data_IF_907046321469
#
_entry.id   IF_907046321469
#
_cell.length_a   1.000
_cell.length_b   1.000
_cell.length_c   1.000
_cell.angle_alpha   90.00
_cell.angle_beta   90.00
_cell.angle_gamma   90.00
#
_symmetry.space_group_name_H-M   'P 1'
#
loop_
_entity.id
_entity.type
_entity.pdbx_description
1 polymer ?
#
# COMPACT_ATOMS: atom_id res chain seq x y z
N UNK A 1 -11.74 8.06 -26.50
CA UNK A 1 -11.67 6.45 -25.51
C UNK A 1 -13.27 6.27 -26.47
N UNK A 2 -13.30 4.58 -26.54
CA UNK A 2 -14.96 3.99 -26.52
C UNK A 2 -14.97 3.31 -25.86
N UNK A 3 -16.47 3.16 -25.53
CA UNK A 3 -17.13 2.63 -24.46
C UNK A 3 -17.28 1.48 -25.34
N UNK A 4 -17.28 0.31 -24.42
CA UNK A 4 -17.27 -1.13 -25.59
C UNK A 4 -18.84 -1.72 -24.66
N UNK A 5 -20.05 -1.60 -24.91
CA UNK A 5 -21.24 -1.96 -24.11
C UNK A 5 -21.23 -3.83 -24.59
N UNK A 6 -21.02 -4.68 -24.09
CA UNK A 6 -20.89 -5.94 -23.92
C UNK A 6 -22.23 -6.67 -23.79
N UNK A 7 -22.53 -7.80 -24.78
CA UNK A 7 -24.13 -7.79 -24.85
C UNK A 7 -24.35 -9.23 -24.06
N UNK A 8 -23.05 -10.41 -23.96
CA UNK A 8 -23.20 -11.72 -23.44
C UNK A 8 -21.98 -11.94 -22.24
N UNK A 9 -22.30 -12.45 -20.71
CA UNK A 9 -21.56 -12.47 -19.54
C UNK A 9 -20.38 -13.21 -19.97
N UNK A 10 -20.63 -14.48 -21.04
CA UNK A 10 -19.97 -15.03 -21.47
C UNK A 10 -18.84 -14.52 -22.98
N UNK A 11 -18.80 -13.62 -23.19
CA UNK A 11 -17.74 -12.70 -24.05
C UNK A 11 -16.61 -12.93 -24.16
N UNK A 12 -15.42 -13.60 -25.15
CA UNK A 12 -14.26 -13.87 -24.38
C UNK A 12 -13.28 -12.55 -24.25
N UNK A 13 -13.94 -11.23 -24.80
CA UNK A 13 -12.87 -10.06 -24.02
C UNK A 13 -12.69 -9.71 -22.77
N UNK A 14 -13.97 -10.56 -21.84
CA UNK A 14 -13.82 -10.77 -20.53
C UNK A 14 -13.16 -11.60 -19.93
N UNK A 15 -12.38 -12.34 -20.24
CA UNK A 15 -11.48 -13.54 -20.01
C UNK A 15 -10.46 -12.76 -18.89
N UNK A 16 -9.73 -11.48 -18.66
CA UNK A 16 -9.18 -11.27 -18.16
C UNK A 16 -9.62 -11.12 -16.78
N UNK A 17 -11.06 -10.50 -16.54
CA UNK A 17 -11.47 -10.38 -15.57
C UNK A 17 -12.49 -11.52 -14.57
N UNK A 18 -12.18 -12.60 -15.41
CA UNK A 18 -12.86 -13.88 -15.03
C UNK A 18 -11.59 -14.48 -13.42
N UNK A 19 -10.40 -14.33 -13.64
CA UNK A 19 -9.40 -14.74 -12.66
C UNK A 19 -9.10 -13.75 -11.47
N UNK A 20 -9.68 -12.65 -11.71
CA UNK A 20 -9.21 -11.21 -10.60
C UNK A 20 -9.58 -11.32 -9.06
N UNK A 21 -10.15 -12.80 -8.91
CA UNK A 21 -10.66 -13.12 -7.16
C UNK A 21 -9.22 -14.01 -7.29
N UNK A 22 -8.12 -14.39 -8.21
CA UNK A 22 -7.22 -15.48 -7.92
C UNK A 22 -5.98 -14.34 -7.98
N UNK A 23 -5.31 -14.49 -6.47
CA UNK A 23 -3.86 -13.46 -6.30
C UNK A 23 -2.77 -14.76 -7.02
N UNK A 24 -2.78 -15.88 -7.00
CA UNK A 24 -2.06 -16.55 -7.70
C UNK A 24 -1.88 -16.08 -9.16
N UNK A 25 -2.56 -16.42 -9.62
CA UNK A 25 -2.86 -16.42 -11.27
C UNK A 25 -2.35 -14.99 -11.62
N UNK A 26 -2.69 -13.71 -10.97
CA UNK A 26 -2.21 -12.38 -10.92
C UNK A 26 -0.79 -12.27 -10.31
N UNK A 27 -0.35 -12.40 -10.14
CA UNK A 27 0.84 -12.72 -9.69
C UNK A 27 1.91 -12.99 -10.93
N UNK A 28 1.53 -14.24 -11.38
CA UNK A 28 1.89 -15.23 -12.29
C UNK A 28 1.78 -14.40 -13.72
N UNK A 29 0.92 -13.63 -14.11
CA UNK A 29 0.35 -12.42 -15.18
C UNK A 29 1.07 -11.56 -15.17
N UNK A 30 1.80 -10.64 -13.91
CA UNK A 30 2.34 -9.94 -13.68
C UNK A 30 1.06 -8.59 -13.57
N UNK A 31 0.06 -8.89 -12.99
CA UNK A 31 -1.45 -7.97 -13.13
C UNK A 31 -1.68 -7.73 -11.92
N UNK A 32 -2.24 -6.50 -11.35
CA UNK A 32 -2.84 -5.83 -10.16
C UNK A 32 -4.61 -5.70 -10.58
N UNK A 33 -5.35 -6.11 -9.65
CA UNK A 33 -6.21 -5.19 -9.66
C UNK A 33 -7.02 -4.29 -8.76
N UNK A 34 -7.52 -3.40 -8.95
CA UNK A 34 -7.82 -2.35 -8.87
C UNK A 34 -9.32 -2.14 -8.51
N UNK A 35 -10.23 -1.83 -7.46
CA UNK A 35 -11.81 -2.21 -7.24
C UNK A 35 -12.13 -0.77 -6.63
N UNK A 36 -13.24 -0.47 -7.09
CA UNK A 36 -14.03 0.77 -6.51
C UNK A 36 -14.04 1.68 -7.17
N UNK A 37 -15.22 2.33 -7.08
CA UNK A 37 -14.86 3.76 -8.26
C UNK A 37 -13.68 4.99 -7.57
N UNK A 38 -13.58 5.34 -6.49
CA UNK A 38 -12.99 6.33 -6.02
C UNK A 38 -11.04 5.74 -6.20
N UNK A 39 -11.00 4.40 -5.66
CA UNK A 39 -9.58 3.81 -6.35
C UNK A 39 -9.47 3.75 -7.62
N UNK A 40 -10.44 3.06 -8.40
CA UNK A 40 -10.08 3.17 -9.75
C UNK A 40 -9.73 4.91 -10.31
N UNK A 41 -10.81 5.85 -9.88
CA UNK A 41 -10.50 7.15 -10.17
C UNK A 41 -8.57 7.36 -10.24
N UNK A 42 -8.68 7.03 -8.73
CA UNK A 42 -7.46 8.04 -8.58
C UNK A 42 -6.49 6.82 -9.02
N UNK A 43 -6.15 5.82 -9.66
CA UNK A 43 -5.59 5.01 -10.22
C UNK A 43 -5.16 5.87 -11.83
N UNK A 44 -6.51 5.94 -12.61
CA UNK A 44 -6.27 6.23 -14.05
C UNK A 44 -5.55 8.00 -13.66
N UNK A 45 -5.93 9.01 -12.32
CA UNK A 45 -5.77 10.13 -12.63
C UNK A 45 -4.06 10.45 -11.78
N UNK A 46 -3.67 9.33 -10.68
CA UNK A 46 -2.35 9.59 -9.64
C UNK A 46 -1.77 8.41 -10.07
N UNK A 47 -1.73 7.76 -10.40
CA UNK A 47 -0.55 6.36 -10.79
C UNK A 47 -0.23 6.30 -12.04
N UNK A 48 1.25 5.90 -12.17
CA UNK A 48 2.35 5.43 -13.06
C UNK A 48 2.25 3.82 -13.46
N UNK A 49 1.02 3.54 -13.14
CA UNK A 49 0.71 1.91 -13.32
C UNK A 49 0.10 1.39 -14.85
N UNK A 50 0.72 1.31 -15.33
CA UNK A 50 -0.33 0.96 -17.03
C UNK A 50 -1.37 0.38 -16.68
N UNK A 51 -2.42 0.96 -17.00
CA UNK A 51 -3.88 -0.15 -16.57
C UNK A 51 -4.03 -0.48 -18.32
N UNK A 52 -4.15 -1.79 -17.70
CA UNK A 52 -4.86 -2.56 -19.33
C UNK A 52 -6.18 -2.50 -19.92
N UNK A 53 -7.28 -2.81 -18.48
CA UNK A 53 -8.89 -3.31 -19.26
C UNK A 53 -9.58 -2.28 -18.02
N UNK A 54 -10.61 -1.70 -18.33
CA UNK A 54 -11.25 -1.90 -17.08
C UNK A 54 -12.85 -2.51 -16.95
N UNK A 55 -13.51 -2.84 -16.43
CA UNK A 55 -14.99 -3.08 -16.49
C UNK A 55 -15.84 -2.48 -15.55
N UNK A 56 -16.77 -1.55 -15.86
CA UNK A 56 -17.97 -0.60 -15.46
C UNK A 56 -19.12 -1.21 -15.62
N UNK A 57 -20.34 -0.92 -14.86
CA UNK A 57 -21.94 -0.46 -14.94
C UNK A 57 -21.65 0.53 -15.42
N UNK A 58 -22.81 0.41 -16.31
CA UNK A 58 -22.98 1.88 -16.78
C UNK A 58 -23.45 3.25 -15.86
N UNK A 59 -23.79 2.93 -14.68
CA UNK A 59 -23.63 3.75 -13.63
C UNK A 59 -22.42 4.52 -13.16
N UNK A 60 -21.56 3.42 -12.94
CA UNK A 60 -20.05 4.13 -12.82
C UNK A 60 -19.61 4.42 -14.16
N UNK A 61 -19.70 4.24 -15.22
CA UNK A 61 -18.55 4.86 -16.11
C UNK A 61 -19.64 6.21 -16.22
N UNK A 62 -20.79 6.66 -16.47
CA UNK A 62 -21.39 7.92 -16.67
C UNK A 62 -20.82 8.88 -15.13
N UNK A 63 -20.58 8.02 -13.97
CA UNK A 63 -20.25 8.83 -12.58
C UNK A 63 -18.80 9.14 -12.93
N UNK A 64 -18.19 8.50 -13.60
CA UNK A 64 -16.33 8.23 -13.82
C UNK A 64 -16.18 9.33 -15.25
N UNK A 65 -17.14 9.54 -15.69
CA UNK A 65 -16.87 10.29 -17.50
C UNK A 65 -15.86 11.59 -17.83
N UNK A 66 -15.72 12.57 -16.91
CA UNK A 66 -14.61 13.03 -16.40
C UNK A 66 -12.86 12.50 -16.60
N UNK A 67 -13.01 11.19 -15.81
CA UNK A 67 -11.43 10.65 -15.95
C UNK A 67 -11.31 10.16 -17.10
N UNK A 68 -12.57 9.04 -17.46
CA UNK A 68 -12.36 8.00 -18.24
C UNK A 68 -11.78 9.14 -19.72
N UNK A 69 -12.76 10.22 -20.35
CA UNK A 69 -12.25 10.90 -20.81
C UNK A 69 -10.53 10.82 -21.04
N UNK A 70 -9.68 11.00 -20.25
CA UNK A 70 -8.18 11.20 -20.43
C UNK A 70 -7.47 9.69 -20.44
N UNK A 71 -8.59 8.43 -20.02
CA UNK A 71 -7.55 7.68 -20.76
C UNK A 71 -7.50 7.18 -22.25
N UNK A 72 -6.35 6.58 -22.05
CA UNK A 72 -5.40 6.29 -23.31
C UNK A 72 -6.77 5.50 -24.22
N UNK A 73 -6.41 5.16 -25.79
CA UNK A 73 -7.10 4.64 -26.68
C UNK A 73 -7.36 3.23 -26.66
N UNK A 74 -5.68 2.73 -25.79
CA UNK A 74 -5.11 1.70 -26.12
C UNK A 74 -5.57 0.82 -24.91
N UNK A 75 -6.24 1.47 -23.76
CA UNK A 75 -7.48 0.78 -22.84
C UNK A 75 -8.76 0.51 -23.07
N UNK A 76 -8.86 -0.65 -22.96
CA UNK A 76 -10.22 -1.11 -22.98
C UNK A 76 -11.19 -0.89 -21.80
N UNK A 77 -12.30 -0.23 -22.12
CA UNK A 77 -13.29 -0.04 -21.54
C UNK A 77 -14.66 -0.97 -21.64
N UNK A 78 -15.21 -1.87 -21.00
CA UNK A 78 -16.24 -2.65 -21.43
C UNK A 78 -17.41 -1.98 -19.87
N UNK A 79 -18.93 -2.13 -20.68
CA UNK A 79 -19.22 -2.03 -19.51
C UNK A 79 -20.76 -2.81 -19.88
N UNK A 80 -21.18 -3.55 -19.04
CA UNK A 80 -21.79 -4.76 -18.82
C UNK A 80 -23.13 -4.32 -17.68
N UNK A 81 -24.05 -4.78 -17.43
CA UNK A 81 -25.21 -5.15 -16.54
C UNK A 81 -24.39 -5.01 -15.40
N UNK A 82 -25.04 -4.21 -13.89
CA UNK A 82 -24.64 -4.79 -12.35
C UNK A 82 -25.10 -5.97 -12.11
N UNK A 83 -25.77 -6.78 -12.22
CA UNK A 83 -25.87 -8.44 -12.20
C UNK A 83 -24.95 -9.31 -12.83
N UNK A 84 -24.21 -8.69 -14.04
CA UNK A 84 -23.27 -9.51 -14.37
C UNK A 84 -21.79 -9.83 -13.87
N UNK A 85 -21.66 -8.58 -13.24
CA UNK A 85 -20.38 -8.57 -12.18
C UNK A 85 -19.80 -9.55 -11.54
N UNK A 86 -20.77 -9.99 -10.63
CA UNK A 86 -20.32 -10.83 -9.43
C UNK A 86 -20.25 -12.35 -10.39
N UNK A 87 -20.75 -12.59 -11.55
CA UNK A 87 -20.65 -13.74 -11.96
C UNK A 87 -19.20 -13.54 -13.18
N UNK A 88 -18.98 -12.53 -13.49
CA UNK A 88 -17.51 -12.14 -14.12
C UNK A 88 -16.31 -12.46 -13.28
N UNK A 89 -16.26 -11.29 -12.05
CA UNK A 89 -15.52 -11.65 -11.41
C UNK A 89 -15.18 -12.44 -10.24
N UNK A 90 -15.98 -13.11 -10.34
CA UNK A 90 -15.93 -14.27 -8.94
C UNK A 90 -16.08 -13.59 -7.51
N UNK A 91 -16.91 -12.57 -7.19
CA UNK A 91 -17.13 -11.61 -5.91
C UNK A 91 -17.90 -10.62 -6.05
N UNK A 92 -18.68 -9.96 -5.08
CA UNK A 92 -19.31 -9.05 -5.31
C UNK A 92 -18.80 -7.68 -4.78
N UNK A 93 -18.76 -6.84 -6.12
CA UNK A 93 -18.48 -5.78 -6.06
C UNK A 93 -19.56 -4.64 -6.00
N UNK A 94 -19.26 -3.67 -4.95
CA UNK A 94 -20.41 -2.87 -4.25
C UNK A 94 -20.16 -1.78 -4.96
N UNK A 95 -19.36 -1.52 -6.00
CA UNK A 95 -19.69 -0.02 -7.04
C UNK A 95 -19.00 -0.06 -8.29
N UNK A 96 -19.44 -1.28 -8.72
CA UNK A 96 -19.64 -1.49 -10.36
C UNK A 96 -18.31 -1.09 -10.76
N UNK A 97 -17.16 -1.15 -10.45
CA UNK A 97 -15.94 -0.63 -11.12
C UNK A 97 -14.66 -0.88 -10.64
N UNK A 98 -14.15 -1.91 -11.70
CA UNK A 98 -12.69 -2.50 -12.31
C UNK A 98 -11.78 -2.40 -12.77
N UNK A 99 -10.69 -2.37 -12.28
CA UNK A 99 -9.14 -2.25 -13.42
C UNK A 99 -8.42 -3.14 -13.09
N UNK A 100 -7.75 -3.00 -14.37
CA UNK A 100 -6.25 -4.06 -14.30
C UNK A 100 -5.51 -3.69 -14.91
N UNK A 101 -4.09 -3.27 -14.01
CA UNK A 101 -3.30 -2.96 -14.57
C UNK A 101 -1.84 -3.97 -14.62
N UNK A 102 -0.93 -3.45 -14.98
CA UNK A 102 0.04 -4.22 -14.56
C UNK A 102 1.10 -4.12 -13.83
N UNK A 103 1.80 -5.11 -13.10
CA UNK A 103 2.16 -5.01 -11.82
C UNK A 103 3.83 -4.12 -12.51
N UNK A 104 4.36 -3.08 -11.32
CA UNK A 104 5.30 -2.15 -11.18
C UNK A 104 6.61 -3.14 -11.35
N UNK A 105 7.81 -3.18 -11.64
CA UNK A 105 8.89 -4.00 -11.45
C UNK A 105 8.87 -3.59 -9.79
N UNK A 106 9.53 -4.77 -9.38
CA UNK A 106 10.24 -4.44 -8.03
C UNK A 106 10.93 -3.05 -7.56
N UNK A 107 11.23 -2.44 -6.93
CA UNK A 107 12.01 -1.19 -6.51
C UNK A 107 13.04 -1.88 -5.36
N UNK A 108 14.41 -1.80 -5.01
CA UNK A 108 15.30 -1.96 -4.18
C UNK A 108 15.05 -0.92 -3.03
N UNK A 109 15.77 -0.86 -1.81
CA UNK A 109 15.47 -0.05 -0.93
C UNK A 109 17.06 0.60 -1.78
N UNK A 110 18.07 0.86 -2.15
CA UNK A 110 18.61 1.39 -2.82
C UNK A 110 18.17 2.58 -3.61
N UNK A 111 17.46 2.10 -4.39
CA UNK A 111 16.41 2.64 -5.45
C UNK A 111 15.87 3.42 -4.99
N UNK A 112 14.61 3.02 -4.03
CA UNK A 112 14.31 3.57 -2.60
C UNK A 112 15.20 5.19 -2.58
N UNK A 113 16.06 4.88 -1.67
CA UNK A 113 16.78 5.91 -1.15
C UNK A 113 17.49 6.72 -2.18
N UNK A 114 18.02 6.16 -3.64
CA UNK A 114 18.60 7.26 -3.99
C UNK A 114 16.91 8.07 -4.86
N UNK A 115 16.25 8.00 -4.85
CA UNK A 115 15.13 8.68 -4.93
C UNK A 115 14.55 10.14 -4.33
N UNK A 116 15.71 9.67 -3.10
CA UNK A 116 15.91 11.21 -2.27
C UNK A 116 14.82 10.93 -1.00
N UNK A 117 13.89 9.63 -0.62
CA UNK A 117 13.25 9.22 0.01
C UNK A 117 14.00 9.73 1.97
N UNK A 118 13.74 10.19 2.31
CA UNK A 118 13.86 10.39 3.99
C UNK A 118 12.74 10.57 5.04
N UNK A 119 11.72 10.54 4.36
CA UNK A 119 10.47 9.59 5.36
C UNK A 119 10.59 8.50 5.30
N UNK A 120 10.63 7.68 6.60
CA UNK A 120 10.14 6.19 5.67
C UNK A 120 9.16 5.98 6.99
N UNK A 121 8.08 4.67 6.10
CA UNK A 121 7.40 3.21 6.81
C UNK A 121 8.83 2.29 6.60
N UNK A 122 8.92 1.51 7.84
CA UNK A 122 10.05 0.28 7.56
C UNK A 122 9.06 -0.82 8.31
N UNK A 123 8.33 -2.04 8.08
CA UNK A 123 7.20 -3.15 8.21
C UNK A 123 8.03 -4.61 8.30
N UNK A 124 7.82 -5.23 9.36
CA UNK A 124 8.66 -6.42 9.48
C UNK A 124 7.41 -7.38 10.01
N UNK A 125 7.00 -8.60 9.49
CA UNK A 125 5.83 -9.26 9.68
C UNK A 125 4.23 -8.59 9.60
N UNK A 126 4.11 -7.43 8.89
CA UNK A 126 2.82 -6.90 8.73
C UNK A 126 1.98 -7.94 7.68
N UNK A 127 1.88 -8.96 8.15
CA UNK A 127 1.06 -10.07 7.47
C UNK A 127 -0.51 -9.25 6.70
N UNK A 128 -1.01 -9.06 7.77
CA UNK A 128 -2.68 -8.64 7.41
C UNK A 128 -2.69 -7.11 6.60
N UNK A 129 -3.47 -7.39 5.14
CA UNK A 129 -3.94 -6.40 4.35
C UNK A 129 -4.43 -5.22 5.05
N UNK A 130 -5.08 -5.52 5.47
CA UNK A 130 -5.81 -4.52 6.49
C UNK A 130 -4.91 -3.61 6.66
N UNK A 131 -3.68 -3.70 7.27
CA UNK A 131 -2.82 -2.97 8.51
C UNK A 131 -1.42 -2.66 7.91
N UNK A 132 -1.92 -3.14 6.37
CA UNK A 132 -0.76 -2.48 5.23
C UNK A 132 -1.32 -1.81 4.66
N UNK A 133 -2.58 -1.56 4.36
CA UNK A 133 -3.33 -0.62 3.45
C UNK A 133 -3.61 0.41 4.24
N UNK A 134 -3.66 0.36 5.69
CA UNK A 134 -3.96 1.36 6.77
C UNK A 134 -2.53 1.99 6.79
N UNK A 135 -1.68 1.00 7.12
CA UNK A 135 -0.52 2.13 7.20
C UNK A 135 0.02 2.70 5.79
N UNK A 136 -0.11 2.23 4.51
CA UNK A 136 0.08 2.90 3.16
C UNK A 136 -0.57 4.41 3.31
N UNK A 137 -2.01 4.08 3.51
CA UNK A 137 -3.16 5.07 3.52
C UNK A 137 -2.64 6.65 4.78
N UNK A 138 -1.71 6.22 5.79
CA UNK A 138 -1.82 6.87 6.90
C UNK A 138 0.04 7.27 6.55
N UNK A 139 0.61 6.78 5.79
CA UNK A 139 2.09 7.04 5.15
C UNK A 139 1.76 8.24 4.54
N UNK A 140 0.87 7.97 3.27
CA UNK A 140 0.82 8.80 2.39
C UNK A 140 -0.24 10.25 3.03
N UNK A 141 -0.80 10.26 4.31
CA UNK A 141 -1.10 11.25 4.64
C UNK A 141 -0.36 11.90 5.59
N UNK A 142 1.08 11.59 6.06
CA UNK A 142 1.57 12.15 6.62
C UNK A 142 2.93 12.46 5.76
N UNK A 143 3.02 12.09 4.45
CA UNK A 143 3.88 12.56 3.20
C UNK A 143 5.09 11.74 3.97
N UNK A 144 4.83 10.34 4.19
CA UNK A 144 6.03 9.38 3.53
C UNK A 144 6.52 9.22 2.63
N UNK A 145 7.64 9.14 2.44
CA UNK A 145 8.31 9.26 0.67
C UNK A 145 8.43 7.57 -0.02
N UNK A 146 8.37 6.86 1.25
CA UNK A 146 8.66 5.41 0.65
C UNK A 146 8.46 4.62 1.82
N UNK A 147 7.90 2.89 1.99
CA UNK A 147 7.75 1.93 2.75
C UNK A 147 8.72 1.21 2.14
N UNK A 148 9.48 0.60 3.17
CA UNK A 148 10.24 -0.70 3.02
C UNK A 148 9.62 -2.03 3.71
N UNK A 149 9.35 -3.08 2.93
CA UNK A 149 8.88 -4.30 3.71
C UNK A 149 9.82 -5.47 3.98
N UNK A 150 9.80 -5.84 4.67
CA UNK A 150 10.84 -7.08 5.49
C UNK A 150 10.06 -8.55 5.47
N UNK A 151 10.35 -9.37 6.12
CA UNK A 151 10.04 -10.66 5.69
C UNK A 151 8.55 -10.54 6.82
N UNK A 152 7.79 -11.48 6.45
CA UNK A 152 6.34 -11.41 6.69
C UNK A 152 5.54 -10.17 6.53
N UNK A 153 5.88 -9.80 5.37
CA UNK A 153 4.72 -8.20 5.01
C UNK A 153 3.84 -8.54 4.30
N UNK A 154 2.64 -8.35 4.52
CA UNK A 154 1.90 -8.45 2.98
C UNK A 154 2.07 -7.62 1.76
N UNK A 155 1.76 -8.17 0.78
CA UNK A 155 1.86 -7.05 -0.66
C UNK A 155 0.87 -6.27 -0.22
N UNK A 156 1.48 -5.09 -0.33
CA UNK A 156 0.91 -3.52 -0.48
C UNK A 156 0.15 -3.91 -1.92
N UNK A 157 0.32 -4.26 -3.18
CA UNK A 157 -0.47 -3.96 -4.26
C UNK A 157 -1.05 -5.72 -4.46
N UNK A 158 -2.09 -6.39 -3.18
CA UNK A 158 -3.18 -7.15 -2.83
C UNK A 158 -4.14 -6.38 -2.86
N UNK A 159 -4.95 -7.05 -3.46
CA UNK A 159 -6.35 -6.04 -3.94
C UNK A 159 -7.60 -5.43 -2.44
N UNK A 160 -7.08 -6.21 -1.57
CA UNK A 160 -7.45 -5.67 -0.06
C UNK A 160 -6.88 -4.31 0.48
N UNK A 161 -5.75 -4.86 0.18
CA UNK A 161 -4.59 -3.65 0.86
C UNK A 161 -4.67 -2.65 -0.41
N UNK A 162 -4.77 -2.10 -1.43
CA UNK A 162 -5.25 -1.36 -2.33
C UNK A 162 -6.63 -0.51 -2.19
N UNK A 163 -7.40 -1.36 -1.52
CA UNK A 163 -9.03 -0.94 -1.14
C UNK A 163 -8.62 -0.16 0.14
N UNK A 164 -8.69 -1.14 1.12
CA UNK A 164 -8.20 -0.34 2.37
C UNK A 164 -6.87 1.11 2.34
N UNK A 165 -6.31 1.24 1.60
CA UNK A 165 -5.50 2.34 1.28
C UNK A 165 -6.12 3.56 0.66
N UNK A 166 -7.76 3.24 0.58
CA UNK A 166 -7.87 4.27 -0.39
C UNK A 166 -7.35 4.55 -1.89
N UNK A 167 -6.01 3.44 -2.60
CA UNK A 167 -5.39 3.68 -3.45
C UNK A 167 -3.81 4.36 -3.38
N UNK A 168 -3.64 4.42 -1.96
CA UNK A 168 -2.82 4.95 -1.41
C UNK A 168 -1.44 3.93 -1.78
N UNK A 169 -1.38 2.78 -1.98
CA UNK A 169 -0.48 1.55 -2.48
C UNK A 169 -0.16 1.67 -3.84
N UNK A 170 -1.25 2.39 -5.01
CA UNK A 170 -0.59 2.90 -5.76
C UNK A 170 0.09 3.67 -6.24
N UNK A 171 0.19 4.84 -5.34
CA UNK A 171 1.44 6.32 -5.48
C UNK A 171 2.11 5.38 -4.33
N UNK A 172 2.76 5.38 -3.39
CA UNK A 172 3.19 5.97 -2.34
C UNK A 172 4.35 4.42 -2.77
N UNK A 173 5.72 4.99 -3.37
CA UNK A 173 6.81 3.66 -3.62
C UNK A 173 6.64 2.93 -2.16
N UNK A 174 7.58 1.71 -2.84
CA UNK A 174 7.83 0.68 -1.79
C UNK A 174 8.99 -0.39 -1.98
N UNK A 175 9.18 -1.01 -1.44
CA UNK A 175 10.36 -1.70 -1.73
C UNK A 175 10.16 -2.91 -0.72
N UNK A 176 10.60 -4.29 -0.89
CA UNK A 176 10.63 -5.22 -0.57
C UNK A 176 12.23 -6.34 -0.33
N UNK A 177 12.51 -6.15 0.94
CA UNK A 177 13.68 -6.90 0.95
C UNK A 177 13.82 -8.21 1.95
N UNK A 178 13.98 -9.23 1.42
CA UNK A 178 14.12 -10.74 2.06
C UNK A 178 15.27 -10.29 3.10
N UNK A 179 16.48 -10.00 2.50
CA UNK A 179 17.59 -9.93 3.49
C UNK A 179 17.53 -8.36 4.37
N UNK A 180 16.84 -8.55 5.80
CA UNK A 180 16.20 -7.74 6.76
C UNK A 180 17.33 -6.47 7.63
N UNK A 181 18.01 -7.84 7.64
CA UNK A 181 19.38 -6.85 8.90
C UNK A 181 20.36 -6.27 7.25
N UNK A 182 20.61 -6.62 6.77
CA UNK A 182 21.06 -6.03 5.42
C UNK A 182 20.45 -4.41 4.81
N UNK A 183 18.79 -4.25 4.59
CA UNK A 183 18.36 -3.63 4.22
C UNK A 183 18.22 -2.16 5.38
N UNK A 184 18.03 -2.84 6.67
CA UNK A 184 18.17 -1.69 7.94
C UNK A 184 19.40 -0.98 8.08
N UNK A 185 20.84 -1.99 7.76
CA UNK A 185 21.85 -1.40 7.51
C UNK A 185 21.63 -0.23 6.42
N UNK A 186 21.43 -0.70 4.85
CA UNK A 186 21.44 0.35 4.02
C UNK A 186 20.68 1.56 4.26
N UNK A 187 19.25 1.86 4.83
CA UNK A 187 18.90 2.59 5.82
C UNK A 187 19.73 3.62 6.42
N UNK A 188 20.32 3.28 7.58
CA UNK A 188 21.13 4.08 8.32
C UNK A 188 22.40 4.34 7.95
N UNK A 189 22.90 3.32 6.55
CA UNK A 189 24.16 4.18 5.70
C UNK A 189 23.65 5.62 4.73
N UNK A 190 23.00 5.39 4.60
CA UNK A 190 21.72 6.89 4.08
C UNK A 190 21.32 8.07 5.19
N UNK A 191 21.96 8.06 6.40
CA UNK A 191 21.76 9.21 7.07
C UNK A 191 20.37 9.20 7.67
N UNK A 192 19.52 8.40 7.51
CA UNK A 192 18.34 7.98 8.09
C UNK A 192 18.14 7.67 9.05
N UNK A 193 17.57 8.09 10.59
CA UNK A 193 17.61 7.36 11.42
C UNK A 193 16.67 6.44 11.92
N UNK A 194 16.92 5.21 12.42
CA UNK A 194 15.92 4.45 12.68
C UNK A 194 15.43 4.09 13.70
N UNK A 195 13.87 4.32 13.96
CA UNK A 195 13.27 4.20 15.23
C UNK A 195 12.35 3.79 15.31
N UNK A 196 12.89 2.02 15.87
CA UNK A 196 11.82 1.30 16.59
C UNK A 196 10.64 1.27 17.56
N UNK A 197 9.58 0.91 16.91
CA UNK A 197 8.39 1.36 17.68
C UNK A 197 8.13 -0.09 18.46
N UNK A 198 7.91 0.05 20.05
CA UNK A 198 7.61 -1.34 20.90
C UNK A 198 7.04 -0.18 22.00
N UNK A 199 5.75 -1.43 22.28
CA UNK A 199 4.99 -1.06 23.48
C UNK A 199 6.23 -1.13 24.56
N UNK A 200 7.46 -1.32 25.08
CA UNK A 200 7.80 -1.79 26.44
C UNK A 200 7.84 -0.47 26.89
N UNK A 201 7.35 -0.35 28.46
CA UNK A 201 7.26 0.77 29.02
C UNK A 201 8.53 1.51 29.60
N UNK A 202 9.43 0.85 30.02
CA UNK A 202 10.60 1.32 30.27
C UNK A 202 11.48 2.28 28.64
N UNK A 203 10.77 1.52 27.82
CA UNK A 203 11.73 2.90 26.64
C UNK A 203 10.84 4.04 27.00
N UNK A 204 12.21 4.95 26.44
CA UNK A 204 11.61 6.57 26.15
C UNK A 204 10.39 7.09 25.25
N UNK A 205 9.77 8.19 25.59
CA UNK A 205 8.04 7.82 24.56
C UNK A 205 8.77 8.67 23.17
N UNK A 206 7.80 8.37 22.32
CA UNK A 206 8.60 9.23 21.28
C UNK A 206 8.72 10.85 20.72
N UNK A 207 7.53 11.36 22.12
CA UNK A 207 7.96 13.07 22.13
C UNK A 207 9.36 12.97 22.94
N UNK A 208 9.92 12.64 23.48
CA UNK A 208 11.42 12.71 23.59
C UNK A 208 12.59 12.14 22.97
N UNK A 209 12.53 11.19 22.16
CA UNK A 209 13.08 11.18 21.20
C UNK A 209 13.22 12.32 19.88
N UNK A 210 12.03 12.45 19.73
CA UNK A 210 11.80 13.54 18.58
C UNK A 210 11.95 14.49 19.17
N UNK A 211 12.22 15.16 20.18
CA UNK A 211 12.61 16.56 20.68
C UNK A 211 13.97 16.34 21.09
N UNK A 212 14.87 15.97 20.72
CA UNK A 212 16.61 15.37 20.58
C UNK A 212 16.66 15.77 19.08
N UNK A 213 16.39 14.71 18.13
CA UNK A 213 16.36 14.37 16.55
C UNK A 213 17.06 15.73 15.98
N UNK A 214 18.21 16.15 15.47
CA UNK A 214 18.35 16.61 14.72
C UNK A 214 17.64 17.05 13.31
N UNK A 215 16.40 17.94 13.04
CA UNK A 215 15.63 18.29 12.20
C UNK A 215 16.09 17.73 10.66
N UNK A 216 17.17 17.61 10.41
CA UNK A 216 18.27 17.36 9.27
C UNK A 216 18.15 16.11 8.56
N UNK A 217 18.08 15.33 9.67
CA UNK A 217 18.27 13.80 9.45
C UNK A 217 16.86 13.04 9.38
N UNK A 218 17.20 11.96 7.93
CA UNK A 218 15.39 11.68 7.76
C UNK A 218 15.86 10.56 8.98
N UNK A 219 14.16 10.30 8.88
CA UNK A 219 13.53 9.45 9.86
C UNK A 219 12.91 7.76 9.27
N UNK A 220 13.22 7.25 9.95
CA UNK A 220 12.13 5.28 9.18
C UNK A 220 11.93 5.10 10.46
N UNK A 221 10.44 5.09 10.47
CA UNK A 221 9.75 4.21 11.58
C UNK A 221 9.66 2.42 11.06
N UNK A 222 10.67 2.25 12.34
CA UNK A 222 10.15 0.58 12.01
C UNK A 222 9.03 0.40 13.17
N UNK A 223 8.16 -0.31 12.43
CA UNK A 223 7.08 -1.38 13.26
C UNK A 223 7.01 -2.94 13.10
N UNK A 224 6.47 -3.24 13.69
CA UNK A 224 6.02 -4.83 13.89
C UNK A 224 5.14 -5.19 13.66
N UNK A 225 4.94 -6.76 13.93
CA UNK A 225 3.83 -7.68 13.53
C UNK A 225 3.26 -7.19 14.65
N UNK A 226 1.13 -7.93 14.63
CA UNK A 226 0.60 -7.72 15.80
C UNK A 226 0.87 -9.02 16.56
N UNK A 227 0.91 -9.39 17.76
CA UNK A 227 0.98 -10.05 19.21
C UNK A 227 2.95 -9.98 19.18
N UNK A 228 3.77 -10.69 18.01
CA UNK A 228 5.03 -10.97 18.13
C UNK A 228 5.83 -9.78 18.65
N UNK A 229 5.43 -8.22 17.57
CA UNK A 229 6.19 -7.51 17.57
C UNK A 229 7.63 -7.52 16.30
N UNK A 230 8.59 -6.36 16.81
CA UNK A 230 9.89 -6.70 16.25
C UNK A 230 10.49 -7.90 16.51
N UNK A 231 11.29 -8.23 15.97
CA UNK A 231 12.51 -9.10 16.18
C UNK A 231 13.15 -8.43 17.27
N UNK A 232 14.36 -9.49 17.49
CA UNK A 232 15.64 -8.53 18.39
C UNK A 232 16.54 -8.30 17.49
N UNK A 233 16.96 -9.38 16.06
CA UNK A 233 17.72 -8.27 15.10
C UNK A 233 17.10 -7.27 14.52
N UNK A 234 15.93 -6.92 14.59
CA UNK A 234 15.55 -5.74 13.53
C UNK A 234 15.63 -4.43 14.87
N UNK A 235 15.05 -4.75 16.50
CA UNK A 235 15.34 -4.02 17.52
C UNK A 235 16.90 -3.56 17.80
N UNK A 236 17.65 -4.22 17.50
CA UNK A 236 19.18 -4.15 18.11
C UNK A 236 20.13 -3.35 16.61
N UNK A 237 19.43 -3.42 15.44
CA UNK A 237 19.63 -2.99 14.19
C UNK A 237 19.19 -1.10 14.53
N UNK A 238 18.19 -0.97 15.39
CA UNK A 238 17.70 0.37 15.50
C UNK A 238 18.70 1.57 16.27
N UNK A 239 18.87 2.60 15.52
CA UNK A 239 19.66 3.88 16.59
C UNK A 239 18.74 3.86 17.68
N UNK A 240 16.93 4.03 17.51
CA UNK A 240 16.74 4.48 18.62
C UNK A 240 15.55 3.63 18.72
N UNK A 241 15.43 2.95 20.12
CA UNK A 241 13.64 2.52 20.78
C UNK A 241 12.64 3.30 21.24
N UNK A 242 11.45 3.48 20.70
CA UNK A 242 10.91 4.51 21.30
C UNK A 242 9.51 4.08 21.30
N UNK A 243 9.06 4.45 22.36
CA UNK A 243 7.43 3.57 22.95
C UNK A 243 6.15 4.82 22.34
N UNK A 244 5.47 4.56 21.70
CA UNK A 244 3.96 5.44 22.03
C UNK A 244 3.55 5.69 23.44
N UNK A 245 3.32 6.74 24.11
CA UNK A 245 2.99 6.70 25.65
C UNK A 245 1.17 5.97 25.22
N UNK A 246 1.13 5.53 26.04
CA UNK A 246 -0.53 4.94 26.78
C UNK A 246 -1.23 4.51 27.75
N UNK A 247 -2.02 4.67 27.97
CA UNK A 247 -3.12 4.04 29.71
C UNK A 247 -2.55 3.19 29.97
N UNK A 248 -1.79 2.83 31.21
CA UNK A 248 -1.48 1.51 31.49
C UNK A 248 -2.03 -0.19 32.19
N UNK A 249 -3.30 0.67 31.28
CA UNK A 249 -4.30 -1.12 31.24
C UNK A 249 -4.41 -1.47 29.91
N UNK A 250 -3.67 -0.69 28.38
CA UNK A 250 -4.21 -0.99 27.21
C UNK A 250 -2.16 -1.41 27.25
N UNK A 251 -2.30 -2.61 26.58
CA UNK A 251 -1.33 -3.58 26.09
C UNK A 251 -0.43 -2.97 24.98
N UNK A 252 -1.27 -2.09 24.20
CA UNK A 252 -0.61 -2.01 22.87
C UNK A 252 -1.79 -1.34 22.26
N UNK A 253 -1.40 -0.43 20.81
CA UNK A 253 -2.32 -0.07 19.73
C UNK A 253 -1.97 -1.06 18.51
N UNK A 254 -3.31 -1.05 17.87
CA UNK A 254 -3.10 -1.36 16.60
C UNK A 254 -1.71 -0.62 15.72
N UNK A 255 -1.31 -1.55 15.00
CA UNK A 255 0.09 -1.18 14.19
C UNK A 255 -0.35 0.08 13.71
N UNK A 256 -1.35 0.40 12.56
CA UNK A 256 -1.63 1.85 12.23
C UNK A 256 -1.88 2.72 13.04
N UNK A 257 -2.13 2.87 13.87
CA UNK A 257 -2.77 3.46 14.75
C UNK A 257 -1.78 4.29 15.41
N UNK A 258 -0.69 3.57 16.26
CA UNK A 258 1.33 3.54 16.35
C UNK A 258 1.91 4.35 15.37
N UNK A 259 1.60 3.62 14.43
CA UNK A 259 2.27 4.56 13.02
C UNK A 259 1.94 6.56 13.16
N UNK A 260 0.20 6.24 12.96
CA UNK A 260 -0.77 7.59 12.71
C UNK A 260 0.31 8.79 14.04
N UNK A 261 -0.07 8.35 15.16
CA UNK A 261 0.77 8.81 15.96
C UNK A 261 2.54 9.20 15.95
N UNK A 262 3.07 8.25 15.67
CA UNK A 262 4.18 8.52 16.07
C UNK A 262 4.81 9.48 14.44
N UNK A 263 4.33 9.10 13.36
CA UNK A 263 4.34 9.81 12.49
C UNK A 263 3.79 11.57 12.22
N UNK A 264 2.85 11.56 12.81
CA UNK A 264 2.45 13.18 13.54
C UNK A 264 3.71 13.80 14.43
N UNK A 265 4.16 13.15 15.57
CA UNK A 265 5.14 13.53 16.10
C UNK A 265 6.80 13.87 15.73
N UNK A 266 6.86 12.75 14.21
CA UNK A 266 8.25 12.84 13.92
C UNK A 266 8.06 13.78 12.50
N UNK A 267 6.77 14.58 12.53
CA UNK A 267 6.77 16.06 11.47
C UNK A 267 7.63 16.59 11.23
#
# INVERSE_FOLDING_TARGET
>A
MALTHIESAADPRLETFRFVGDAAELERRGLVVVEGRLVVERLLADSTLQVHALLLTAAAARAMGVVLARVPASVEVFVVPQPWMQGITGFNLHRGSIAIARRPPAVSVEELLAGGARRLLVLEGVGNPDNVGGLLRTGRAFGVDGVVLGPGCGDPLYRKAIRVSCGAALVVPFAHDPDWPRALGVIRHHGIELVALSPNPSLPSIDDVAARRAPSRGVALLLGAEGPGLTDAALDAADVKARVPIDAASDSLNVTVAAAVALHVFR
#
